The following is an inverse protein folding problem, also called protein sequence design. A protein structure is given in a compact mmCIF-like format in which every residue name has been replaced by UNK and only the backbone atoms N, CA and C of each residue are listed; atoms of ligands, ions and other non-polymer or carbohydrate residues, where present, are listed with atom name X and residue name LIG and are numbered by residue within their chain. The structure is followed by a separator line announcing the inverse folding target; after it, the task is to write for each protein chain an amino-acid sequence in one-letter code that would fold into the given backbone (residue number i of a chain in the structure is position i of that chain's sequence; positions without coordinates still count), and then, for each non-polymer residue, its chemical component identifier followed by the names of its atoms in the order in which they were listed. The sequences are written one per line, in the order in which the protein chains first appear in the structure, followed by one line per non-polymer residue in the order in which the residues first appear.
data_IF_667076694774
#
_entry.id   IF_667076694774
#
_cell.length_a   1.000
_cell.length_b   1.000
_cell.length_c   1.000
_cell.angle_alpha   90.00
_cell.angle_beta   90.00
_cell.angle_gamma   90.00
#
_symmetry.space_group_name_H-M   'P 1'
#
loop_
_entity.id
_entity.type
_entity.pdbx_description
1 polymer ?
#
# COMPACT_ATOMS: atom_id res chain seq x y z
N UNK A 1 10.97 14.41 -4.25
CA UNK A 1 11.21 13.16 -3.51
C UNK A 1 9.64 12.33 -3.86
N UNK A 2 10.36 11.01 -3.44
CA UNK A 2 9.17 10.33 -4.09
C UNK A 2 8.24 9.36 -2.86
N UNK A 3 7.16 9.39 -1.94
CA UNK A 3 6.29 9.21 -1.45
C UNK A 3 5.68 8.53 -1.74
N UNK A 4 5.15 7.27 -1.05
CA UNK A 4 4.18 6.32 -1.07
C UNK A 4 3.49 5.91 0.14
N UNK A 5 2.27 6.52 -0.11
CA UNK A 5 0.92 6.39 0.78
C UNK A 5 0.57 4.96 0.80
N UNK A 6 0.41 4.41 2.04
CA UNK A 6 -0.35 2.92 1.83
C UNK A 6 -0.79 2.55 3.69
N UNK A 7 -1.93 1.41 3.23
CA UNK A 7 -3.04 1.46 4.84
C UNK A 7 -1.91 0.87 5.03
N UNK A 8 -2.19 1.15 6.56
CA UNK A 8 -1.65 0.11 7.84
C UNK A 8 -0.52 0.87 8.75
N UNK A 9 0.62 0.05 9.19
CA UNK A 9 1.44 0.64 10.13
C UNK A 9 2.69 0.63 9.76
N UNK A 10 3.85 0.88 9.77
CA UNK A 10 5.05 0.46 9.39
C UNK A 10 5.84 -0.66 9.95
N UNK A 11 6.65 -1.65 8.98
CA UNK A 11 6.18 -3.27 9.27
C UNK A 11 5.07 -3.84 8.09
N UNK A 12 4.47 -3.17 8.04
CA UNK A 12 2.93 -4.22 7.13
C UNK A 12 3.82 -4.25 6.36
N UNK A 13 2.84 -5.82 5.38
CA UNK A 13 3.24 -6.31 3.91
C UNK A 13 2.93 -5.42 3.19
N UNK A 14 2.23 -4.11 3.07
CA UNK A 14 1.72 -3.19 2.24
C UNK A 14 2.38 -2.26 2.01
N UNK A 15 3.98 -1.66 3.33
CA UNK A 15 4.97 -1.03 2.79
C UNK A 15 5.98 -1.88 2.43
N UNK A 16 6.39 -3.47 2.70
CA UNK A 16 6.81 -4.14 2.00
C UNK A 16 7.12 -4.26 0.39
N UNK A 17 5.65 -3.88 -0.20
CA UNK A 17 5.18 -4.36 -1.32
C UNK A 17 6.09 -2.42 -1.96
N UNK A 18 5.31 -1.73 -1.43
CA UNK A 18 6.10 -0.05 -1.64
C UNK A 18 7.89 -0.31 -1.76
N UNK A 19 8.58 -0.84 -0.76
CA UNK A 19 9.49 -0.85 -0.86
C UNK A 19 10.30 -1.95 -1.75
N UNK A 20 9.57 -2.80 -2.34
CA UNK A 20 10.19 -3.67 -2.81
C UNK A 20 10.04 -3.25 -4.53
N UNK A 21 8.73 -2.01 -4.77
CA UNK A 21 8.58 -1.79 -6.38
C UNK A 21 8.93 -0.50 -5.87
N UNK A 22 9.63 0.10 -5.18
CA UNK A 22 10.09 1.70 -5.62
C UNK A 22 11.95 1.73 -4.75
N UNK A 23 12.31 0.84 -4.15
CA UNK A 23 13.80 0.70 -3.53
C UNK A 23 13.20 0.51 -2.06
N UNK A 24 14.51 0.21 -1.67
CA UNK A 24 14.23 -0.17 -0.14
C UNK A 24 14.45 1.37 0.56
N UNK A 25 15.00 2.35 0.09
CA UNK A 25 14.76 3.50 0.54
C UNK A 25 13.59 5.17 0.14
N UNK A 26 12.77 4.35 -0.38
CA UNK A 26 11.87 4.67 -0.60
C UNK A 26 11.25 5.47 0.87
N UNK A 27 10.10 6.65 0.73
CA UNK A 27 9.43 6.96 2.00
C UNK A 27 8.07 6.68 1.48
N UNK A 28 7.99 6.41 3.04
CA UNK A 28 6.53 5.79 2.84
C UNK A 28 5.51 6.78 3.85
N UNK A 29 4.28 6.51 3.29
CA UNK A 29 3.01 7.54 4.23
C UNK A 29 2.20 6.46 4.87
N UNK A 30 1.84 5.76 5.82
CA UNK A 30 1.10 5.04 6.42
C UNK A 30 -0.29 6.19 6.60
N UNK A 31 -1.25 5.26 6.18
CA UNK A 31 -2.30 5.21 6.50
C UNK A 31 -3.48 4.96 6.89
N UNK A 32 -4.62 4.88 7.67
CA UNK A 32 -5.57 4.37 8.14
C UNK A 32 -6.13 3.69 7.63
N UNK A 33 -7.04 4.35 6.70
CA UNK A 33 -7.78 3.76 5.54
C UNK A 33 -7.58 3.89 3.77
N UNK A 34 -7.88 3.22 3.38
CA UNK A 34 -7.82 3.41 1.92
C UNK A 34 -8.09 4.00 1.21
N UNK A 35 -9.33 5.20 1.68
CA UNK A 35 -9.72 6.39 1.17
C UNK A 35 -8.65 7.12 1.74
N UNK A 36 -7.82 7.47 2.66
CA UNK A 36 -6.72 7.91 3.25
C UNK A 36 -5.89 8.28 2.15
N UNK A 37 -5.15 6.68 1.64
CA UNK A 37 -4.47 6.98 0.34
C UNK A 37 -4.34 7.82 -0.68
N UNK A 38 -5.99 7.36 -1.19
CA UNK A 38 -6.73 8.12 -2.13
C UNK A 38 -6.14 9.34 -2.21
N UNK A 39 -7.22 10.19 -0.98
CA UNK A 39 -6.74 11.57 -0.20
C UNK A 39 -5.21 12.39 -0.49
N UNK A 40 -4.68 11.06 0.38
CA UNK A 40 -3.02 11.79 -0.03
C UNK A 40 -2.30 11.82 -1.37
N UNK A 41 -2.46 11.10 -2.21
CA UNK A 41 -2.18 11.15 -3.49
C UNK A 41 -2.93 12.03 -4.15
N UNK A 42 -3.90 12.51 -4.07
CA UNK A 42 -4.71 14.08 -5.19
C UNK A 42 -4.49 15.27 -4.12
N UNK A 43 -4.08 15.20 -3.03
CA UNK A 43 -3.76 16.46 -2.20
C UNK A 43 -1.87 16.73 -2.63
N UNK A 44 -1.34 15.81 -3.12
CA UNK A 44 0.10 16.06 -3.06
C UNK A 44 0.82 15.56 -2.30
N UNK A 45 0.30 15.02 -1.32
CA UNK A 45 1.40 14.55 0.29
C UNK A 45 1.87 13.77 -0.14
N UNK A 46 1.35 12.79 -0.89
CA UNK A 46 1.81 11.33 -1.66
C UNK A 46 2.16 11.33 -2.94
N UNK A 47 2.84 10.73 -3.86
CA UNK A 47 3.65 10.77 -5.22
C UNK A 47 2.75 9.68 -5.57
N UNK A 48 2.59 8.75 -4.99
CA UNK A 48 1.71 7.51 -5.16
C UNK A 48 0.93 6.77 -3.79
N UNK A 49 0.36 5.98 -4.36
CA UNK A 49 -0.81 5.48 -3.09
C UNK A 49 -0.25 3.67 -3.77
N UNK A 50 -0.11 2.86 -2.74
CA UNK A 50 0.10 1.21 -2.80
C UNK A 50 -0.79 0.61 -2.23
N UNK A 51 -2.19 0.12 -3.16
CA UNK A 51 -3.54 -0.47 -2.46
C UNK A 51 -3.42 -2.10 -2.73
N UNK A 52 -3.37 -2.68 -1.88
CA UNK A 52 -4.25 -4.07 -2.07
C UNK A 52 -5.50 -4.54 -3.00
N UNK A 53 -5.23 -5.16 -4.65
CA UNK A 53 -6.56 -5.07 -4.92
C UNK A 53 -6.75 -6.94 -5.35
N UNK A 54 -6.03 -7.66 -4.72
CA UNK A 54 -6.58 -9.18 -4.39
C UNK A 54 -5.50 -9.83 -3.34
N UNK A 55 -5.99 -11.14 -3.05
CA UNK A 55 -5.55 -11.80 -2.39
C UNK A 55 -5.54 -13.23 -2.31
N UNK A 56 -4.65 -14.29 -2.30
CA UNK A 56 -5.17 -15.64 -2.33
C UNK A 56 -6.01 -16.60 -1.48
N UNK A 57 -6.26 -15.64 -0.37
CA UNK A 57 -6.93 -16.11 0.77
C UNK A 57 -8.26 -15.38 0.83
N UNK A 58 -8.33 -14.65 0.47
CA UNK A 58 -9.91 -13.89 0.62
C UNK A 58 -10.50 -13.51 -1.00
N UNK A 59 -9.89 -13.39 -1.79
CA UNK A 59 -10.22 -13.04 -3.04
C UNK A 59 -9.52 -11.46 -3.34
N UNK A 60 -10.98 -11.07 -4.31
CA UNK A 60 -10.83 -9.44 -5.02
C UNK A 60 -11.13 -8.77 -3.92
N UNK A 61 -10.10 -7.43 -3.57
CA UNK A 61 -10.56 -6.48 -2.62
C UNK A 61 -11.47 -5.37 -3.26
N UNK A 62 -12.87 -5.91 -3.28
CA UNK A 62 -13.45 -4.75 -4.38
C UNK A 62 -13.39 -3.60 -3.47
N UNK A 63 -13.24 -3.00 -2.61
CA UNK A 63 -13.18 -1.71 -1.80
C UNK A 63 -11.88 -0.60 -2.58
N UNK A 64 -10.70 -1.26 -3.33
CA UNK A 64 -9.51 -0.71 -3.78
C UNK A 64 -10.33 -0.31 -5.12
N UNK A 65 -11.21 -1.68 -5.89
CA UNK A 65 -11.25 -0.80 -7.55
C UNK A 65 -12.90 -0.17 -7.01
N UNK A 66 -13.44 0.33 -6.31
CA UNK A 66 -14.36 1.12 -5.95
C UNK A 66 -13.91 2.57 -6.20
N UNK A 67 -12.69 2.73 -4.95
CA UNK A 67 -11.73 3.94 -4.73
C UNK A 67 -11.22 4.72 -6.33
N UNK A 68 -10.71 2.87 -6.61
CA UNK A 68 -9.85 3.74 -8.38
C UNK A 68 -11.39 4.10 -9.27
N UNK A 69 -12.49 3.52 -9.57
CA UNK A 69 -13.51 3.91 -10.27
C UNK A 69 -14.17 5.65 -9.20
N UNK A 70 -14.24 5.76 -8.21
CA UNK A 70 -14.61 6.89 -7.76
C UNK A 70 -13.91 8.57 -7.86
N UNK A 71 -12.26 8.24 -8.59
CA UNK A 71 -11.17 8.78 -8.30
C UNK A 71 -10.70 8.95 -9.61
N UNK A 72 -10.17 10.06 -9.82
CA UNK A 72 -9.52 10.19 -11.13
C UNK A 72 -8.03 9.86 -10.93
N UNK A 73 -7.46 8.82 -10.56
CA UNK A 73 -6.29 8.49 -10.39
C UNK A 73 -5.81 7.52 -11.26
N UNK A 74 -4.44 7.00 -11.64
CA UNK A 74 -4.40 6.23 -13.06
C UNK A 74 -3.12 5.15 -12.30
N UNK A 75 -3.68 3.90 -12.41
CA UNK A 75 -2.55 2.66 -12.04
C UNK A 75 -1.49 2.86 -12.86
N UNK A 76 -0.38 3.40 -12.24
CA UNK A 76 0.75 3.16 -12.52
C UNK A 76 1.76 1.84 -12.61
N UNK A 77 1.13 0.90 -11.95
CA UNK A 77 2.26 -0.47 -11.67
C UNK A 77 1.38 -1.54 -11.05
N UNK A 78 2.24 -2.41 -10.77
CA UNK A 78 2.04 -3.31 -9.91
C UNK A 78 2.78 -4.13 -9.11
N UNK A 79 2.36 -4.87 -8.41
CA UNK A 79 3.36 -6.29 -7.72
C UNK A 79 2.82 -7.42 -6.96
N UNK A 80 3.39 -8.57 -7.12
CA UNK A 80 2.53 -9.54 -6.58
C UNK A 80 3.72 -9.82 -5.14
N UNK A 81 3.39 -9.60 -4.08
CA UNK A 81 3.89 -9.97 -2.69
C UNK A 81 3.77 -11.40 -2.15
N UNK A 82 4.61 -12.54 -2.07
CA UNK A 82 4.39 -13.33 -1.45
C UNK A 82 4.51 -13.01 0.03
N UNK A 83 3.03 -13.20 0.50
CA UNK A 83 2.99 -12.83 2.05
C UNK A 83 4.28 -14.40 2.79
N UNK A 84 4.38 -13.64 3.95
CA UNK A 84 5.12 -14.74 5.24
C UNK A 84 5.30 -14.65 6.16
N UNK A 85 4.35 -15.20 6.75
CA UNK A 85 4.37 -14.66 8.85
C UNK A 85 5.13 -15.49 9.24
N UNK A 86 5.75 -14.26 10.20
CA UNK A 86 7.02 -15.08 10.79
C UNK A 86 6.25 -14.82 12.47
N UNK A 87 7.04 -15.91 13.19
CA UNK A 87 6.87 -16.15 15.01
C UNK A 87 7.97 -15.26 15.48
N UNK A 88 7.08 -14.14 16.11
CA UNK A 88 8.42 -13.47 16.73
C UNK A 88 8.10 -13.42 18.14
N UNK A 89 9.39 -13.25 18.55
CA UNK A 89 9.27 -13.07 20.87
C UNK A 89 10.08 -12.77 21.26
N UNK A 90 9.90 -11.31 21.95
CA UNK A 90 11.06 -10.57 22.96
C UNK A 90 12.16 -11.19 22.75
N UNK A 91 13.38 -10.99 23.07
CA UNK A 91 14.90 -11.50 23.14
C UNK A 91 15.00 -11.86 24.74
N UNK A 92 15.18 -13.34 24.65
CA UNK A 92 15.06 -13.90 25.85
C UNK A 92 15.59 -13.56 27.03
#
# INVERSE_FOLDING_TARGET
MTIVAFQGEHGAYSEEACRRHFGDTVETLPCRTFEEIFAAVEAGEATYGAVPVENSTAGSINKSYDLLLDHDLKVHGEILLRVRHNLLTIPG
#
